data_IF_507248374000
#
_entry.id   IF_507248374000
#
_cell.length_a   1.000
_cell.length_b   1.000
_cell.length_c   1.000
_cell.angle_alpha   90.00
_cell.angle_beta   90.00
_cell.angle_gamma   90.00
#
_symmetry.space_group_name_H-M   'P 1'
#
loop_
_entity.id
_entity.type
_entity.pdbx_description
1 polymer ?
#
# COMPACT_ATOMS: atom_id res chain seq x y z
N UNK A 1 17.01 -45.33 -13.42
CA UNK A 1 16.40 -43.94 -12.18
C UNK A 1 15.27 -43.27 -12.69
N UNK A 2 14.03 -43.11 -11.62
CA UNK A 2 13.17 -42.07 -12.66
C UNK A 2 13.50 -40.89 -11.75
N UNK A 3 13.71 -39.86 -12.56
CA UNK A 3 14.13 -38.53 -12.06
C UNK A 3 13.15 -38.19 -10.73
N UNK A 4 13.50 -38.03 -9.87
CA UNK A 4 12.50 -37.32 -8.89
C UNK A 4 11.93 -35.81 -9.55
N UNK A 5 11.06 -35.86 -9.31
CA UNK A 5 9.57 -34.71 -10.21
C UNK A 5 10.31 -33.75 -9.35
N UNK A 6 9.97 -32.23 -10.02
CA UNK A 6 10.14 -31.51 -8.87
C UNK A 6 9.49 -30.99 -7.59
N UNK A 7 10.14 -30.75 -6.32
CA UNK A 7 9.45 -30.65 -4.99
C UNK A 7 8.49 -29.97 -5.11
N UNK A 8 7.09 -30.21 -4.82
CA UNK A 8 5.50 -29.90 -4.52
C UNK A 8 5.61 -27.94 -3.96
N UNK A 9 5.16 -27.09 -4.36
CA UNK A 9 5.35 -25.90 -3.93
C UNK A 9 4.68 -25.64 -2.32
N UNK A 10 5.41 -25.15 -1.61
CA UNK A 10 4.89 -24.70 -0.38
C UNK A 10 3.48 -24.17 -0.23
N UNK A 11 2.49 -24.55 0.88
CA UNK A 11 1.29 -23.82 0.71
C UNK A 11 1.43 -22.51 1.44
N UNK A 12 0.35 -21.70 0.83
CA UNK A 12 0.47 -19.99 1.18
C UNK A 12 -0.36 -19.98 2.49
N UNK A 13 0.42 -19.62 3.64
CA UNK A 13 -0.43 -19.45 4.82
C UNK A 13 -1.39 -17.98 4.84
N UNK A 14 -2.54 -18.22 4.95
CA UNK A 14 -3.58 -16.88 5.58
C UNK A 14 -2.55 -15.85 6.75
N UNK A 15 -1.98 -16.59 7.49
CA UNK A 15 -1.25 -15.31 8.57
C UNK A 15 0.07 -14.70 7.65
N UNK A 16 0.49 -15.26 6.40
CA UNK A 16 2.00 -14.59 6.15
C UNK A 16 1.12 -13.65 5.18
N UNK A 17 -0.32 -13.78 4.28
CA UNK A 17 -0.98 -13.08 3.80
C UNK A 17 -1.40 -11.59 4.58
N UNK A 18 -1.81 -11.90 5.70
CA UNK A 18 -2.49 -10.33 6.57
C UNK A 18 -1.39 -9.71 6.92
N UNK A 19 -0.10 -10.69 7.25
CA UNK A 19 1.50 -9.72 7.70
C UNK A 19 1.88 -8.63 6.35
N UNK A 20 1.41 -9.25 5.47
CA UNK A 20 1.92 -8.25 3.84
C UNK A 20 0.90 -7.46 3.86
N UNK A 21 -0.41 -7.28 3.99
CA UNK A 21 -1.73 -6.47 4.25
C UNK A 21 -1.02 -5.72 5.04
N UNK A 22 -0.53 -6.20 6.38
CA UNK A 22 -0.47 -5.15 7.36
C UNK A 22 0.56 -4.05 7.07
N UNK A 23 1.83 -5.12 6.45
CA UNK A 23 2.91 -3.76 6.40
C UNK A 23 2.85 -3.00 5.15
N UNK A 24 1.65 -3.02 4.22
CA UNK A 24 1.39 -2.12 3.30
C UNK A 24 -0.05 -1.05 3.65
N UNK A 25 -0.76 -1.29 4.65
CA UNK A 25 -1.42 -0.43 5.19
C UNK A 25 -0.39 0.34 5.93
N UNK A 26 0.48 -0.13 6.87
CA UNK A 26 1.62 0.72 7.80
C UNK A 26 2.53 2.08 6.40
N UNK A 27 2.43 1.34 5.37
CA UNK A 27 3.12 2.65 4.25
C UNK A 27 2.32 3.36 3.72
N UNK A 28 0.94 2.89 3.51
CA UNK A 28 0.21 3.97 3.49
C UNK A 28 -0.35 4.99 4.89
N UNK A 29 -0.68 4.69 6.14
CA UNK A 29 -0.09 5.31 6.69
C UNK A 29 1.16 6.57 7.19
N UNK A 30 1.73 5.44 6.55
CA UNK A 30 3.14 6.73 6.74
C UNK A 30 3.25 8.04 5.77
N UNK A 31 2.95 7.43 4.77
CA UNK A 31 3.04 8.55 4.25
C UNK A 31 1.71 9.59 4.05
N UNK A 32 0.39 8.89 4.36
CA UNK A 32 -0.60 10.00 4.81
C UNK A 32 -0.36 10.76 6.03
N UNK A 33 0.58 10.24 7.18
CA UNK A 33 0.93 11.06 8.01
C UNK A 33 2.05 12.32 7.34
N UNK A 34 3.23 11.84 6.94
CA UNK A 34 3.50 12.92 6.56
C UNK A 34 3.43 14.00 5.52
N UNK A 35 2.87 13.26 4.57
CA UNK A 35 1.82 14.53 3.52
C UNK A 35 0.90 15.52 4.81
N UNK A 36 0.25 14.95 5.57
CA UNK A 36 -0.60 15.61 6.91
C UNK A 36 0.07 16.60 7.10
N UNK A 37 1.62 16.14 8.03
CA UNK A 37 2.48 17.30 8.82
C UNK A 37 3.00 18.36 7.71
N UNK A 38 3.13 17.72 6.51
CA UNK A 38 3.52 18.97 5.71
C UNK A 38 2.67 20.11 5.02
N UNK A 39 1.25 19.82 5.32
CA UNK A 39 0.26 20.36 5.08
C UNK A 39 -0.16 21.66 5.98
N UNK A 40 -0.17 20.99 7.08
CA UNK A 40 0.06 21.76 8.65
C UNK A 40 1.14 23.20 8.78
N UNK A 41 2.19 22.12 8.11
CA UNK A 41 3.32 23.33 8.27
C UNK A 41 3.48 24.19 6.97
N UNK A 42 2.86 24.41 6.32
CA UNK A 42 2.53 25.12 5.06
C UNK A 42 1.95 26.20 4.63
N UNK A 43 0.37 25.35 5.65
CA UNK A 43 -0.24 26.55 5.03
C UNK A 43 -1.81 26.32 3.87
N UNK A 44 -3.13 26.82 3.82
CA UNK A 44 -3.76 26.54 2.45
C UNK A 44 -3.50 26.73 1.35
N UNK A 45 -2.32 27.34 1.07
CA UNK A 45 -1.90 27.76 -0.30
C UNK A 45 -1.43 26.39 -1.40
N UNK A 46 -1.95 25.26 -1.22
CA UNK A 46 -0.48 24.30 -1.51
C UNK A 46 -1.76 23.24 -2.10
N UNK A 47 -2.49 23.32 -2.52
CA UNK A 47 -3.43 22.19 -2.83
C UNK A 47 -2.85 21.31 -4.13
N UNK A 48 -2.03 22.01 -5.11
CA UNK A 48 -1.28 21.15 -5.83
C UNK A 48 -0.41 20.62 -5.54
N UNK A 49 0.84 21.18 -4.45
CA UNK A 49 1.50 20.49 -3.88
C UNK A 49 1.18 19.17 -3.36
N UNK A 50 0.03 19.24 -2.35
CA UNK A 50 -0.42 18.02 -1.59
C UNK A 50 -0.64 16.89 -2.79
N UNK A 51 -1.43 17.37 -4.00
CA UNK A 51 -2.12 16.32 -4.95
C UNK A 51 -1.01 15.84 -5.47
N UNK A 52 0.32 16.56 -5.83
CA UNK A 52 1.89 16.13 -6.34
C UNK A 52 2.18 15.33 -5.53
N UNK A 53 2.70 15.50 -4.21
CA UNK A 53 3.34 14.96 -3.40
C UNK A 53 2.40 13.46 -2.50
N UNK A 54 1.35 13.28 -2.67
CA UNK A 54 0.32 12.27 -2.63
C UNK A 54 0.46 11.17 -4.11
N UNK A 55 0.67 11.68 -5.18
CA UNK A 55 0.90 10.49 -6.62
C UNK A 55 2.27 10.33 -6.24
N UNK A 56 3.10 11.40 -6.00
CA UNK A 56 4.84 10.95 -5.79
C UNK A 56 5.01 10.04 -4.72
N UNK A 57 4.21 10.18 -3.76
CA UNK A 57 4.24 8.95 -2.41
C UNK A 57 3.37 8.16 -2.73
N UNK A 58 2.56 7.75 -3.35
CA UNK A 58 1.43 6.72 -4.18
C UNK A 58 2.84 5.63 -4.85
N UNK A 59 3.67 6.11 -5.91
CA UNK A 59 4.45 6.06 -6.79
C UNK A 59 5.67 5.47 -5.98
N UNK A 60 6.52 5.71 -4.88
CA UNK A 60 7.10 5.36 -3.95
C UNK A 60 6.41 3.89 -3.47
N UNK A 61 5.73 4.53 -2.86
CA UNK A 61 4.89 3.08 -2.17
C UNK A 61 4.48 1.96 -3.44
N UNK A 62 3.94 2.08 -4.40
CA UNK A 62 3.96 1.20 -5.90
C UNK A 62 5.35 0.95 -5.67
N UNK A 63 5.90 1.40 -5.84
CA UNK A 63 7.52 0.63 -6.67
C UNK A 63 8.14 -0.33 -5.31
N UNK A 64 7.95 0.46 -4.28
CA UNK A 64 8.51 -0.60 -2.92
C UNK A 64 7.58 -1.96 -3.04
N UNK A 65 6.44 -1.60 -2.70
CA UNK A 65 5.71 -3.07 -2.47
C UNK A 65 6.05 -3.93 -3.83
N UNK A 66 5.74 -3.28 -5.00
CA UNK A 66 5.92 -4.30 -5.86
C UNK A 66 7.34 -5.12 -6.19
N UNK A 67 8.40 -4.21 -5.72
CA UNK A 67 9.69 -4.76 -5.64
C UNK A 67 9.67 -5.79 -4.51
N UNK A 68 9.41 -5.50 -3.78
CA UNK A 68 9.41 -6.03 -2.12
C UNK A 68 8.45 -7.51 -2.08
N UNK A 69 7.55 -7.17 -2.51
CA UNK A 69 6.27 -8.13 -2.76
C UNK A 69 6.93 -9.34 -4.15
N UNK A 70 7.28 -8.96 -4.63
CA UNK A 70 7.93 -9.74 -6.32
C UNK A 70 9.54 -10.64 -5.67
N UNK A 71 10.10 -9.94 -4.65
CA UNK A 71 11.52 -10.30 -4.36
C UNK A 71 10.75 -11.87 -3.71
N UNK A 72 9.91 -10.82 -2.52
CA UNK A 72 9.61 -12.15 -1.67
C UNK A 72 8.85 -13.46 -2.17
N UNK A 73 8.20 -13.12 -3.37
CA UNK A 73 7.56 -14.21 -4.06
C UNK A 73 8.55 -15.09 -4.71
N UNK A 74 9.60 -14.29 -5.73
CA UNK A 74 10.76 -14.80 -6.07
C UNK A 74 11.31 -15.83 -4.91
N UNK A 75 11.47 -15.63 -3.35
CA UNK A 75 12.69 -15.90 -2.65
C UNK A 75 11.47 -17.40 -1.83
N UNK A 76 10.20 -17.56 -2.52
CA UNK A 76 9.35 -18.73 -1.84
C UNK A 76 8.36 -18.64 -0.96
N UNK A 77 8.57 -17.03 -0.55
CA UNK A 77 7.60 -16.38 0.37
C UNK A 77 6.42 -15.70 0.07
N UNK A 78 5.61 -16.24 -0.83
CA UNK A 78 4.43 -16.22 -1.42
C UNK A 78 3.56 -14.99 -0.91
N UNK A 79 3.03 -15.99 0.50
CA UNK A 79 2.18 -15.39 1.19
C UNK A 79 2.14 -13.77 1.52
N UNK A 80 3.83 -13.05 2.29
CA UNK A 80 4.07 -11.91 1.98
C UNK A 80 3.75 -11.48 1.21
N UNK A 81 4.55 -11.64 -0.30
CA UNK A 81 4.60 -11.06 -1.31
C UNK A 81 3.23 -10.41 -1.91
N UNK A 82 1.75 -11.51 -2.27
CA UNK A 82 1.10 -11.54 -2.14
C UNK A 82 -0.07 -10.88 -1.51
N UNK A 83 0.33 -10.87 0.11
CA UNK A 83 0.08 -10.02 0.74
C UNK A 83 -0.45 -8.26 0.59
N UNK A 84 1.38 -8.29 0.26
CA UNK A 84 1.77 -6.79 -0.09
C UNK A 84 0.80 -5.97 -1.10
N UNK A 85 0.83 -7.03 -2.01
CA UNK A 85 0.37 -6.47 -3.58
C UNK A 85 -1.42 -6.23 -3.32
N UNK A 86 -2.34 -7.42 -2.26
CA UNK A 86 -3.21 -6.83 -2.53
C UNK A 86 -3.73 -5.64 -0.87
N UNK A 87 -2.69 -6.02 0.06
CA UNK A 87 -2.43 -4.71 0.70
C UNK A 87 -2.66 -3.23 -0.45
N UNK A 88 -1.67 -2.94 -0.81
CA UNK A 88 -1.57 -1.80 -1.65
C UNK A 88 -2.62 -1.83 -2.96
N UNK A 89 -3.11 -2.66 -3.24
CA UNK A 89 -4.48 -2.62 -4.35
C UNK A 89 -5.76 -1.77 -3.70
N UNK A 90 -6.04 -2.63 -2.10
CA UNK A 90 -7.19 -2.11 -1.21
C UNK A 90 -6.82 -0.97 -0.69
N UNK A 91 -6.08 0.14 -0.21
CA UNK A 91 -5.11 1.19 0.02
C UNK A 91 -5.86 2.06 -1.13
N UNK A 92 -4.93 1.74 -2.26
CA UNK A 92 -5.64 2.66 -3.48
C UNK A 92 -7.79 2.98 -3.49
N UNK A 93 -8.13 1.58 -3.21
CA UNK A 93 -9.62 1.76 -3.69
C UNK A 93 -10.47 3.14 -2.04
N UNK A 94 -9.48 2.09 -0.93
CA UNK A 94 -10.31 2.83 0.41
C UNK A 94 -9.80 4.38 0.66
N UNK A 95 -8.29 4.64 0.35
CA UNK A 95 -7.98 6.24 0.26
C UNK A 95 -8.78 7.38 -0.25
N UNK A 96 -9.24 7.29 -1.68
CA UNK A 96 -9.78 7.98 -2.49
C UNK A 96 -11.24 8.20 -1.48
N UNK A 97 -11.66 6.49 -1.56
CA UNK A 97 -13.52 6.79 -1.02
C UNK A 97 -13.46 7.56 -0.02
N UNK A 98 -12.60 6.80 1.37
CA UNK A 98 -12.47 8.10 2.36
C UNK A 98 -12.34 9.76 2.73
N UNK A 99 -11.41 9.49 1.44
CA UNK A 99 -10.86 11.08 1.61
C UNK A 99 -11.85 11.88 0.84
N UNK A 100 -12.63 11.06 -0.70
CA UNK A 100 -14.07 12.31 -0.99
C UNK A 100 -14.88 12.26 0.03
N UNK A 101 -15.43 10.93 1.11
CA UNK A 101 -16.61 11.08 1.66
C UNK A 101 -16.22 12.28 2.26
N UNK A 102 -14.78 12.21 3.50
CA UNK A 102 -14.87 13.53 4.44
C UNK A 102 -14.44 14.72 3.56
N UNK A 103 -14.53 14.99 2.34
CA UNK A 103 -14.66 16.10 1.89
C UNK A 103 -15.57 16.58 1.69
N UNK A 104 -16.71 15.46 0.83
CA UNK A 104 -18.32 15.83 0.85
C UNK A 104 -18.99 15.65 2.32
N UNK A 105 -18.53 15.45 3.55
CA UNK A 105 -19.13 15.55 4.88
C UNK A 105 -18.69 16.73 4.89
N UNK A 106 -17.68 17.50 4.97
CA UNK A 106 -16.89 19.00 5.36
C UNK A 106 -17.55 20.15 4.75
N UNK A 107 -17.76 20.05 3.58
CA UNK A 107 -18.66 20.91 2.31
C UNK A 107 -20.52 20.92 2.71
N UNK A 108 -20.85 20.01 3.59
CA UNK A 108 -22.22 19.36 3.71
C UNK A 108 -22.88 20.23 5.24
N UNK A 109 -21.19 20.30 5.93
CA UNK A 109 -21.23 20.94 7.62
C UNK A 109 -21.00 22.36 7.59
N UNK A 110 -20.76 22.88 6.33
CA UNK A 110 -20.40 24.32 6.12
C UNK A 110 -21.43 25.42 5.76
#
# INVERSE_FOLDING_TARGET
MIPAGPPPPRPIRARAVWSGVGLAVLGHLLVAGLLAVVLWATGDGLGQLFIGGSLLGQLVLFATVTTAGTVLIVKGDRGLGLGLFIGWAAGLIVLPVVGFGICVAAISAS
#
